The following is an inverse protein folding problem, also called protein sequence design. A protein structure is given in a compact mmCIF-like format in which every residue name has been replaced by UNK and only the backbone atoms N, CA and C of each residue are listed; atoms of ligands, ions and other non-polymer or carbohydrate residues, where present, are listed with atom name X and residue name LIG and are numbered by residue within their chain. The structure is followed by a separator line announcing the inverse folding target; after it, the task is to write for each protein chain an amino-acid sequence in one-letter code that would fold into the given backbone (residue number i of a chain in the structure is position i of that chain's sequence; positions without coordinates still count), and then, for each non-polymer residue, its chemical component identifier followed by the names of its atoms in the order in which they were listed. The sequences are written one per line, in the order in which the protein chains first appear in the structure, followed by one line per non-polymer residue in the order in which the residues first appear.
data_IF_481664013291
#
_entry.id   IF_481664013291
#
_cell.length_a   1.000
_cell.length_b   1.000
_cell.length_c   1.000
_cell.angle_alpha   90.00
_cell.angle_beta   90.00
_cell.angle_gamma   90.00
#
_symmetry.space_group_name_H-M   'P 1'
#
loop_
_entity.id
_entity.type
_entity.pdbx_description
1 polymer ?
#
# COMPACT_ATOMS: atom_id res chain seq x y z
N UNK A 1 11.91 21.83 -11.88
CA UNK A 1 10.97 20.89 -10.94
C UNK A 1 11.93 19.93 -10.86
N UNK A 2 12.92 18.99 -9.83
CA UNK A 2 13.26 18.11 -9.80
C UNK A 2 12.52 16.61 -10.02
N UNK A 3 13.02 15.91 -10.97
CA UNK A 3 12.05 15.07 -11.55
C UNK A 3 11.43 13.93 -10.17
N UNK A 4 10.23 13.64 -10.52
CA UNK A 4 9.77 12.88 -9.50
C UNK A 4 10.28 11.34 -9.54
N UNK A 5 10.94 10.79 -8.33
CA UNK A 5 10.84 9.49 -7.51
C UNK A 5 9.69 8.48 -8.13
N UNK A 6 8.77 8.93 -9.35
CA UNK A 6 7.67 8.04 -8.80
C UNK A 6 7.40 6.84 -7.50
N UNK A 7 7.32 7.97 -6.29
CA UNK A 7 7.42 7.07 -5.44
C UNK A 7 6.42 7.78 -3.99
N UNK A 8 6.24 6.98 -2.93
CA UNK A 8 5.35 7.52 -2.22
C UNK A 8 5.81 8.79 -1.10
N UNK A 9 7.72 8.31 -1.46
CA UNK A 9 8.45 9.54 -0.92
C UNK A 9 8.68 10.68 -1.46
N UNK A 10 8.11 11.07 -2.50
CA UNK A 10 8.18 12.62 -3.43
C UNK A 10 7.55 13.42 -3.24
N UNK A 11 6.07 12.62 -1.77
CA UNK A 11 5.70 13.85 -1.11
C UNK A 11 6.70 13.81 0.14
N UNK A 12 6.55 15.49 0.57
CA UNK A 12 7.84 16.25 1.20
C UNK A 12 7.05 15.88 2.76
N UNK A 13 8.51 15.84 3.68
CA UNK A 13 7.86 15.15 5.24
C UNK A 13 7.89 13.29 5.18
N UNK A 14 7.79 12.83 3.93
CA UNK A 14 7.34 10.96 4.13
C UNK A 14 8.40 10.28 4.11
N UNK A 15 8.96 9.56 4.84
CA UNK A 15 9.69 8.28 4.68
C UNK A 15 9.06 6.95 4.75
N UNK A 16 9.24 6.18 4.25
CA UNK A 16 9.75 4.18 3.74
C UNK A 16 10.51 3.79 4.31
N UNK A 17 10.01 2.33 5.07
CA UNK A 17 10.98 1.54 5.65
C UNK A 17 10.32 0.09 5.27
N UNK A 18 11.32 -1.07 4.80
CA UNK A 18 10.75 -1.66 5.05
C UNK A 18 11.57 -3.48 6.20
N UNK A 19 10.80 -4.01 6.20
CA UNK A 19 11.66 -5.39 6.89
C UNK A 19 10.93 -6.41 5.81
N UNK A 20 11.70 -6.80 5.24
CA UNK A 20 11.74 -7.79 4.02
C UNK A 20 12.29 -9.33 5.20
N UNK A 21 11.51 -10.66 4.96
CA UNK A 21 11.83 -12.06 4.92
C UNK A 21 11.37 -13.03 4.28
N UNK A 22 12.20 -13.35 3.41
CA UNK A 22 12.10 -14.20 2.04
C UNK A 22 11.71 -15.77 2.60
N UNK A 23 12.27 -16.11 3.61
CA UNK A 23 12.03 -17.51 4.44
C UNK A 23 11.04 -17.45 5.10
N UNK A 24 10.31 -16.63 5.94
CA UNK A 24 8.86 -16.44 6.13
C UNK A 24 8.07 -16.43 5.24
N UNK A 25 8.27 -15.47 4.08
CA UNK A 25 7.64 -15.15 2.49
C UNK A 25 6.50 -13.92 3.94
N UNK A 26 7.48 -13.17 3.82
CA UNK A 26 6.30 -11.97 4.53
C UNK A 26 7.29 -11.01 4.96
N UNK A 27 6.12 -9.59 5.21
CA UNK A 27 7.33 -8.47 5.89
C UNK A 27 6.37 -7.54 6.19
N UNK A 28 7.19 -6.15 6.62
CA UNK A 28 6.39 -4.71 6.92
C UNK A 28 7.04 -3.97 6.26
N UNK A 29 5.87 -3.18 5.74
CA UNK A 29 6.17 -1.77 5.73
C UNK A 29 5.88 -0.45 6.47
N UNK A 30 6.58 0.55 6.79
CA UNK A 30 6.32 1.61 7.83
C UNK A 30 6.29 3.00 6.86
N UNK A 31 5.38 3.59 6.91
CA UNK A 31 5.07 4.98 6.78
C UNK A 31 5.58 5.94 7.36
N UNK A 32 6.32 6.91 7.87
CA UNK A 32 6.74 7.66 8.86
C UNK A 32 6.24 9.05 8.25
N UNK A 33 5.93 9.84 8.64
CA UNK A 33 5.90 11.23 8.90
C UNK A 33 6.35 11.88 9.49
N UNK A 34 7.48 12.83 8.72
CA UNK A 34 8.28 14.40 9.92
C UNK A 34 7.48 14.92 11.12
N UNK A 35 6.55 14.91 10.45
CA UNK A 35 5.10 15.67 11.86
C UNK A 35 4.13 15.11 11.67
N UNK A 36 3.36 14.92 12.74
CA UNK A 36 2.12 14.31 12.53
C UNK A 36 0.90 14.80 11.59
N UNK A 37 0.58 14.08 10.76
CA UNK A 37 0.04 14.14 9.25
C UNK A 37 -1.71 13.61 9.61
N UNK A 38 -2.42 14.73 8.97
CA UNK A 38 -3.52 14.68 9.27
C UNK A 38 -4.31 13.25 8.31
N UNK A 39 -4.91 12.41 8.80
CA UNK A 39 -5.06 10.84 8.41
C UNK A 39 -6.47 10.39 8.74
N UNK A 40 -6.78 10.01 7.69
CA UNK A 40 -8.10 9.43 7.97
C UNK A 40 -8.05 7.83 6.85
N UNK A 41 -9.01 6.92 7.14
CA UNK A 41 -9.22 5.58 5.98
C UNK A 41 -10.73 5.18 5.69
N UNK A 42 -10.81 4.54 4.85
CA UNK A 42 -11.70 3.63 4.28
C UNK A 42 -11.40 2.35 3.84
N UNK A 43 -12.46 1.02 4.41
CA UNK A 43 -12.54 -0.36 4.66
C UNK A 43 -13.42 -0.41 3.37
N UNK A 44 -13.35 -1.29 2.54
CA UNK A 44 -14.25 -1.73 1.53
C UNK A 44 -14.43 -2.87 1.69
N UNK A 45 -13.12 -3.66 1.45
CA UNK A 45 -13.31 -5.10 1.47
C UNK A 45 -14.12 -6.12 2.76
N UNK A 46 -15.01 -6.93 2.38
CA UNK A 46 -15.19 -7.97 3.54
C UNK A 46 -14.80 -8.54 4.80
N UNK A 47 -13.53 -8.82 4.37
CA UNK A 47 -12.89 -8.81 5.70
C UNK A 47 -11.67 -8.83 6.14
N UNK A 48 -11.61 -7.32 6.10
CA UNK A 48 -10.60 -6.37 6.64
C UNK A 48 -10.04 -7.03 8.21
N UNK A 49 -8.37 -6.85 8.26
CA UNK A 49 -7.70 -6.69 9.36
C UNK A 49 -6.79 -5.71 9.71
N UNK A 50 -6.94 -4.29 11.00
CA UNK A 50 -6.72 -3.35 11.11
C UNK A 50 -6.35 -3.05 12.52
N UNK A 51 -5.27 -1.80 12.67
CA UNK A 51 -5.34 -1.78 14.37
C UNK A 51 -5.66 -0.40 13.95
N UNK A 52 -5.94 0.16 14.96
CA UNK A 52 -6.33 1.98 15.49
C UNK A 52 -7.17 2.58 14.26
N UNK A 53 -7.78 2.10 13.47
CA UNK A 53 -8.78 2.25 12.30
C UNK A 53 -9.39 3.11 12.86
N UNK A 54 -10.54 3.06 13.93
CA UNK A 54 -11.92 3.47 14.18
C UNK A 54 -11.41 5.02 15.07
N UNK A 55 -10.34 5.50 15.32
CA UNK A 55 -9.76 6.70 15.16
C UNK A 55 -9.91 7.82 13.96
N UNK A 56 -9.72 6.79 13.00
CA UNK A 56 -9.52 7.66 11.67
C UNK A 56 -10.73 8.12 11.28
N UNK A 57 -11.70 7.45 11.56
CA UNK A 57 -13.59 8.37 11.98
C UNK A 57 -13.67 9.81 11.88
N UNK A 58 -13.76 10.33 10.74
CA UNK A 58 -13.66 12.07 10.85
C UNK A 58 -14.50 12.96 11.62
N UNK A 59 -15.07 11.57 12.85
CA UNK A 59 -16.02 12.09 14.05
C UNK A 59 -15.11 12.22 15.34
N UNK A 60 -14.17 11.33 14.97
CA UNK A 60 -13.40 11.22 16.60
C UNK A 60 -11.83 12.13 16.39
N UNK A 61 -11.86 12.49 17.56
CA UNK A 61 -10.58 13.47 18.29
C UNK A 61 -9.52 13.40 17.81
N UNK A 62 -9.29 12.32 17.40
CA UNK A 62 -7.40 12.20 17.33
C UNK A 62 -7.36 13.08 15.48
N UNK A 63 -6.91 13.66 15.35
CA UNK A 63 -6.91 14.83 14.31
C UNK A 63 -5.54 14.00 12.97
N UNK A 64 -4.46 13.71 13.94
CA UNK A 64 -3.20 13.37 13.45
C UNK A 64 -2.27 11.89 13.76
N UNK A 65 -1.85 11.41 12.68
CA UNK A 65 -1.34 10.20 12.83
C UNK A 65 0.57 10.41 12.80
N UNK A 66 1.46 9.60 13.53
CA UNK A 66 2.85 9.54 13.53
C UNK A 66 3.26 9.00 12.10
N UNK A 67 2.77 8.06 11.29
CA UNK A 67 2.87 6.99 10.82
C UNK A 67 1.91 6.38 10.60
N UNK A 68 2.01 5.24 9.84
CA UNK A 68 0.68 4.63 9.25
C UNK A 68 1.89 3.03 8.75
N UNK A 69 1.10 1.45 9.05
CA UNK A 69 1.81 0.09 8.76
C UNK A 69 1.24 -0.41 7.78
N UNK A 70 1.93 -1.12 7.04
CA UNK A 70 1.17 -2.04 5.87
C UNK A 70 2.46 -3.23 6.64
N UNK A 71 0.88 -4.56 6.86
CA UNK A 71 2.07 -5.96 6.49
C UNK A 71 1.41 -7.05 6.26
N UNK A 72 2.31 -8.08 6.27
CA UNK A 72 1.51 -9.46 6.05
C UNK A 72 1.20 -9.87 7.64
N UNK A 73 1.39 -11.06 7.57
CA UNK A 73 1.30 -12.20 8.57
C UNK A 73 -0.05 -12.20 8.94
N UNK A 74 -1.46 -12.10 8.06
CA UNK A 74 -2.88 -11.65 8.44
C UNK A 74 -2.98 -10.91 9.86
N UNK A 75 -4.00 -11.07 11.15
CA UNK A 75 -3.97 -11.03 12.14
C UNK A 75 -2.78 -10.86 13.35
N UNK A 76 -2.18 -11.56 13.10
CA UNK A 76 -0.47 -11.93 13.97
C UNK A 76 0.78 -10.51 13.43
N UNK A 77 0.22 -10.00 12.06
CA UNK A 77 0.82 -9.24 11.24
C UNK A 77 0.73 -7.39 12.39
N UNK A 78 -0.61 -7.65 12.99
CA UNK A 78 -1.33 -6.61 13.56
C UNK A 78 -0.16 -6.14 14.96
N UNK A 79 0.58 -6.89 15.31
CA UNK A 79 1.70 -6.54 16.30
C UNK A 79 3.16 -5.50 15.75
N UNK A 80 3.13 -5.36 14.00
CA UNK A 80 4.40 -4.92 13.69
C UNK A 80 3.84 -3.02 14.00
N UNK A 81 2.33 -2.99 14.58
CA UNK A 81 1.96 -1.13 14.85
C UNK A 81 3.12 -1.06 15.68
N UNK A 82 3.17 -2.47 17.26
CA UNK A 82 3.58 -1.87 18.48
C UNK A 82 5.28 -1.99 17.92
N UNK A 83 6.10 -2.36 16.66
CA UNK A 83 7.31 -2.21 16.65
C UNK A 83 7.83 -0.50 15.82
N UNK A 84 7.14 -0.24 15.37
CA UNK A 84 7.06 1.34 14.86
C UNK A 84 6.73 1.89 16.07
N UNK A 85 5.56 1.97 16.94
CA UNK A 85 5.20 2.63 18.21
C UNK A 85 6.54 2.72 18.68
N UNK A 86 7.10 1.56 19.15
CA UNK A 86 8.32 1.10 19.85
C UNK A 86 9.66 2.47 19.38
N UNK A 87 9.86 2.63 18.15
CA UNK A 87 11.01 3.05 17.05
C UNK A 87 10.46 4.30 17.50
N UNK A 88 8.55 4.89 17.28
CA UNK A 88 8.91 6.15 17.50
C UNK A 88 9.37 7.24 19.21
N UNK A 89 8.64 6.30 19.73
CA UNK A 89 8.79 6.53 21.30
C UNK A 89 10.43 6.51 21.61
N UNK A 90 11.58 6.17 20.98
CA UNK A 90 12.54 5.79 21.32
C UNK A 90 13.03 7.35 20.76
N UNK A 91 12.68 8.36 19.55
CA UNK A 91 12.85 9.34 19.46
C UNK A 91 11.94 10.29 19.90
N UNK A 92 11.71 10.06 20.63
CA UNK A 92 10.90 11.13 21.66
C UNK A 92 9.42 11.75 20.65
N UNK A 93 8.87 10.72 19.84
CA UNK A 93 7.83 11.31 19.12
C UNK A 93 6.18 10.71 19.74
N UNK A 94 5.06 11.40 19.12
CA UNK A 94 3.43 10.51 19.52
C UNK A 94 3.05 11.59 20.18
N UNK A 95 1.75 11.53 20.75
CA UNK A 95 0.51 12.33 20.59
C UNK A 95 0.71 12.53 22.88
N UNK A 96 0.77 13.54 23.19
CA UNK A 96 1.10 13.98 24.60
C UNK A 96 -0.60 14.11 25.21
N UNK A 97 -0.35 13.03 25.97
CA UNK A 97 -1.68 12.56 26.74
C UNK A 97 -1.22 12.73 28.54
N UNK A 98 -1.02 13.87 29.30
CA UNK A 98 -0.54 14.48 30.74
C UNK A 98 0.70 13.94 30.10
N UNK A 99 1.16 13.80 30.89
CA UNK A 99 2.70 13.10 31.61
C UNK A 99 3.36 11.94 30.21
N UNK A 100 2.52 11.09 29.37
CA UNK A 100 2.61 9.99 28.78
C UNK A 100 2.75 10.55 27.31
N UNK A 101 3.84 9.92 26.56
CA UNK A 101 3.50 10.46 25.30
C UNK A 101 3.58 9.02 24.59
N UNK A 102 2.54 8.87 23.42
CA UNK A 102 1.65 8.07 22.76
C UNK A 102 1.52 8.32 21.46
N UNK A 103 2.89 7.45 20.54
CA UNK A 103 2.37 7.13 19.11
C UNK A 103 1.31 6.84 18.63
N UNK A 104 0.80 7.32 17.72
CA UNK A 104 -0.11 6.69 16.84
C UNK A 104 -0.28 6.31 15.30
N UNK A 105 0.13 4.86 15.37
CA UNK A 105 -0.08 4.25 14.62
C UNK A 105 -0.87 3.13 13.62
N UNK A 106 -1.69 4.17 12.87
CA UNK A 106 -2.94 2.90 12.11
C UNK A 106 -2.16 2.18 11.19
N UNK A 107 -3.06 0.53 11.11
CA UNK A 107 -2.21 -0.27 10.74
C UNK A 107 -3.21 -1.16 9.84
N UNK A 108 -3.15 -1.72 8.67
CA UNK A 108 -3.89 -2.73 7.95
C UNK A 108 -3.00 -3.59 7.48
N UNK A 109 -3.44 -4.97 7.92
CA UNK A 109 -2.35 -6.36 7.11
C UNK A 109 -3.41 -6.77 6.34
N UNK A 110 -2.65 -7.47 5.34
CA UNK A 110 -2.59 -8.99 4.35
C UNK A 110 -2.38 -10.13 4.85
N UNK A 111 -3.10 -11.20 3.77
CA UNK A 111 -2.92 -12.55 4.55
C UNK A 111 -2.10 -13.16 3.41
N UNK A 112 -0.89 -14.02 3.91
CA UNK A 112 0.49 -14.29 3.22
C UNK A 112 0.97 -15.71 3.87
N UNK A 113 -0.31 -16.07 5.24
CA UNK A 113 0.38 -17.34 5.99
C UNK A 113 0.59 -18.60 5.06
N UNK A 114 -0.21 -19.02 3.61
CA UNK A 114 0.03 -19.92 3.10
C UNK A 114 0.96 -20.03 1.65
N UNK A 115 1.77 -19.24 1.62
CA UNK A 115 2.62 -18.45 0.91
C UNK A 115 3.60 -19.39 -0.04
N UNK A 116 4.13 -20.94 1.08
CA UNK A 116 5.17 -21.61 1.20
C UNK A 116 6.26 -21.25 2.41
N UNK A 117 6.33 -19.55 2.53
CA UNK A 117 7.46 -19.51 3.53
C UNK A 117 7.32 -20.25 5.01
N UNK A 118 8.43 -20.55 5.92
CA UNK A 118 8.25 -21.08 7.03
C UNK A 118 7.70 -20.06 7.96
N UNK A 119 6.35 -20.86 8.54
CA UNK A 119 5.21 -20.00 9.60
C UNK A 119 5.79 -20.66 11.21
N UNK A 120 6.75 -21.70 11.28
CA UNK A 120 7.15 -22.56 12.41
C UNK A 120 7.86 -21.66 13.31
N UNK A 121 7.45 -20.10 13.75
CA UNK A 121 8.16 -19.18 14.74
C UNK A 121 7.89 -19.56 16.13
N UNK A 122 6.88 -20.77 16.46
CA UNK A 122 6.52 -21.47 17.84
C UNK A 122 5.74 -20.00 18.52
N UNK A 123 6.04 -19.82 19.84
CA UNK A 123 5.33 -18.97 20.39
C UNK A 123 4.77 -17.25 20.44
N UNK A 124 5.89 -16.76 19.51
CA UNK A 124 5.99 -14.92 19.36
C UNK A 124 5.99 -14.80 17.89
N UNK A 125 5.07 -14.27 17.07
CA UNK A 125 5.17 -13.70 15.96
C UNK A 125 6.21 -12.61 15.70
N UNK A 126 6.38 -13.06 14.26
CA UNK A 126 8.04 -11.96 14.34
C UNK A 126 7.88 -10.75 13.99
N UNK A 127 6.42 -10.32 13.38
CA UNK A 127 6.03 -9.04 13.18
C UNK A 127 5.91 -7.97 14.24
N UNK A 128 6.70 -7.71 15.76
CA UNK A 128 6.68 -6.61 16.11
C UNK A 128 8.04 -6.31 15.85
N UNK A 129 9.17 -7.29 15.88
CA UNK A 129 10.30 -6.76 15.28
C UNK A 129 10.74 -5.98 14.01
N UNK A 130 9.74 -7.27 13.30
CA UNK A 130 9.78 -6.62 11.80
C UNK A 130 9.50 -4.83 11.75
N UNK A 131 8.18 -4.54 12.72
CA UNK A 131 7.79 -3.58 12.52
C UNK A 131 9.02 -2.19 12.91
N UNK A 132 9.72 -2.71 14.74
CA UNK A 132 10.85 -1.47 14.68
C UNK A 132 11.95 -1.59 13.67
N UNK A 133 12.30 -2.99 12.93
CA UNK A 133 13.26 -2.97 12.41
C UNK A 133 12.72 -2.35 10.59
N UNK A 134 11.24 -1.74 10.19
CA UNK A 134 10.95 -1.35 9.49
C UNK A 134 11.26 -0.16 9.68
N UNK A 135 10.53 0.80 10.93
CA UNK A 135 10.56 2.00 10.92
C UNK A 135 12.33 2.42 11.16
N UNK A 136 13.27 1.58 11.66
CA UNK A 136 14.76 2.07 11.60
C UNK A 136 15.13 1.79 10.38
N UNK A 137 14.25 1.28 9.22
CA UNK A 137 14.71 1.41 7.77
C UNK A 137 14.36 2.70 6.92
N UNK A 138 13.37 2.89 7.61
CA UNK A 138 12.73 4.23 7.12
C UNK A 138 13.40 5.09 6.97
N UNK A 139 13.70 5.64 5.49
CA UNK A 139 14.54 6.83 4.99
C UNK A 139 13.54 7.56 3.95
N UNK A 140 13.95 9.15 3.15
CA UNK A 140 13.87 9.74 2.36
C UNK A 140 14.04 9.45 0.86
N UNK A 141 13.65 9.53 -0.23
CA UNK A 141 14.41 9.26 -1.53
C UNK A 141 13.73 7.78 -2.23
N UNK A 142 14.43 7.51 -2.54
CA UNK A 142 13.93 5.55 -3.37
C UNK A 142 14.21 4.50 -2.36
N UNK A 143 12.87 3.51 -2.53
CA UNK A 143 12.78 2.57 -1.84
C UNK A 143 12.54 2.04 -2.73
N UNK A 144 12.43 0.09 -3.02
CA UNK A 144 12.37 -0.84 -3.34
C UNK A 144 10.69 -1.02 -3.95
N UNK A 145 10.41 -1.46 -4.78
CA UNK A 145 9.09 -2.11 -5.50
C UNK A 145 9.12 -3.80 -5.15
N UNK A 146 7.81 -4.63 -5.71
CA UNK A 146 7.56 -5.79 -5.64
C UNK A 146 7.70 -6.69 -4.20
N UNK A 147 8.58 -7.44 -4.54
CA UNK A 147 8.53 -8.44 -3.37
C UNK A 147 9.55 -7.87 -2.10
N UNK A 148 9.02 -6.75 -1.74
CA UNK A 148 10.04 -6.01 -0.45
C UNK A 148 8.46 -5.83 0.63
N UNK A 149 9.20 -6.45 1.71
CA UNK A 149 8.06 -5.47 2.68
C UNK A 149 6.71 -6.22 3.16
N UNK A 150 5.85 -5.45 3.34
CA UNK A 150 4.41 -5.72 3.22
C UNK A 150 4.13 -6.28 1.64
N UNK A 151 4.63 -6.21 0.26
CA UNK A 151 4.63 -6.84 -0.86
C UNK A 151 5.28 -8.62 -1.11
N UNK A 152 6.22 -8.86 0.07
CA UNK A 152 7.50 -9.88 0.00
C UNK A 152 6.20 -11.37 0.31
N UNK A 153 4.62 -11.30 0.93
CA UNK A 153 4.65 -12.62 0.04
C UNK A 153 2.98 -12.63 -0.19
N UNK A 154 2.77 -11.25 -0.86
CA UNK A 154 1.73 -10.58 -1.35
C UNK A 154 1.82 -11.49 -3.22
N UNK A 155 0.33 -11.97 -3.20
CA UNK A 155 -0.36 -13.01 -4.20
C UNK A 155 -1.57 -12.55 -5.19
N UNK A 156 -1.75 -12.71 -6.47
CA UNK A 156 -2.70 -12.06 -6.74
C UNK A 156 -3.45 -13.45 -7.65
N UNK A 157 -5.11 -13.53 -8.10
CA UNK A 157 -5.14 -14.57 -9.17
C UNK A 157 -4.25 -15.02 -9.75
N UNK A 158 -3.79 -14.31 -10.81
CA UNK A 158 -2.93 -14.69 -11.64
C UNK A 158 -1.52 -14.98 -11.42
N UNK A 159 -0.59 -14.41 -11.15
CA UNK A 159 0.75 -13.75 -10.69
C UNK A 159 1.12 -13.55 -9.11
N UNK A 160 2.13 -13.19 -9.11
CA UNK A 160 2.74 -12.85 -7.58
C UNK A 160 2.25 -11.73 -7.32
N UNK A 161 2.23 -11.21 -6.32
CA UNK A 161 1.21 -9.55 -6.23
C UNK A 161 2.84 -8.90 -5.71
N UNK A 162 2.46 -7.72 -4.89
CA UNK A 162 3.93 -6.98 -4.73
C UNK A 162 3.57 -5.88 -4.34
N UNK A 163 4.28 -5.03 -3.71
CA UNK A 163 4.48 -3.40 -3.10
C UNK A 163 4.63 -2.73 -4.32
N UNK A 164 3.69 -1.97 -4.41
CA UNK A 164 3.62 -0.88 -5.49
C UNK A 164 3.45 0.57 -4.97
N UNK A 165 4.34 1.61 -6.24
CA UNK A 165 3.90 2.75 -5.46
C UNK A 165 4.25 4.25 -6.81
N UNK A 166 3.60 4.99 -7.14
CA UNK A 166 3.42 6.15 -8.14
C UNK A 166 3.45 7.15 -7.36
N UNK A 167 3.32 8.48 -7.87
CA UNK A 167 3.19 9.88 -7.33
C UNK A 167 3.30 10.66 -8.91
N UNK A 168 1.93 11.76 -8.42
CA UNK A 168 1.93 12.64 -9.38
C UNK A 168 1.69 14.29 -8.58
N UNK A 169 1.73 15.11 -10.08
CA UNK A 169 2.04 16.11 -8.98
C UNK A 169 0.60 17.13 -9.93
N UNK A 170 -0.32 17.86 -9.06
CA UNK A 170 -1.51 18.59 -9.68
C UNK A 170 -1.35 19.55 -10.51
N UNK A 171 -2.10 20.06 -11.12
CA UNK A 171 -2.24 21.50 -11.59
C UNK A 171 -1.36 22.89 -11.31
N UNK A 172 -1.93 23.04 -9.59
CA UNK A 172 -1.46 24.13 -8.40
C UNK A 172 0.02 23.31 -7.68
N UNK A 173 0.85 22.89 -8.10
CA UNK A 173 1.82 21.58 -7.79
C UNK A 173 1.58 21.68 -6.35
N UNK A 174 0.80 20.42 -5.80
CA UNK A 174 0.36 19.66 -4.97
C UNK A 174 0.92 18.08 -5.45
N UNK A 175 1.97 17.63 -4.18
CA UNK A 175 2.02 16.78 -4.59
C UNK A 175 1.35 15.32 -4.00
N UNK A 176 0.91 14.02 -4.85
CA UNK A 176 0.14 13.49 -4.25
C UNK A 176 1.15 11.91 -4.98
N UNK A 177 1.04 10.76 -3.83
CA UNK A 177 1.76 9.84 -4.16
C UNK A 177 0.56 8.80 -3.75
N UNK A 178 0.64 7.28 -3.88
CA UNK A 178 0.27 6.12 -3.56
C UNK A 178 1.34 5.10 -2.91
N UNK A 179 1.34 4.09 -2.09
CA UNK A 179 2.10 3.13 -2.11
C UNK A 179 0.93 1.91 -1.63
N UNK A 180 0.80 0.45 -2.23
CA UNK A 180 -0.24 -0.47 -1.99
C UNK A 180 0.44 -1.62 -1.72
N UNK A 181 0.48 -2.69 -0.94
CA UNK A 181 0.48 -3.93 -1.13
C UNK A 181 -0.37 -4.86 -2.00
N UNK A 182 0.07 -5.27 -2.80
CA UNK A 182 -1.04 -6.11 -3.75
C UNK A 182 -1.24 -7.56 -3.62
N UNK A 183 -2.60 -7.81 -2.61
CA UNK A 183 -2.46 -9.24 -2.32
C UNK A 183 -3.85 -10.01 -3.05
N UNK A 184 -4.41 -9.20 -3.90
CA UNK A 184 -5.94 -9.39 -4.20
C UNK A 184 -6.33 -10.50 -4.31
N UNK A 185 -7.64 -11.00 -3.67
CA UNK A 185 -8.62 -12.04 -4.41
C UNK A 185 -8.60 -11.94 -6.42
N UNK A 186 -8.73 -10.98 -6.62
CA UNK A 186 -9.26 -10.83 -8.19
C UNK A 186 -7.47 -11.23 -8.84
N UNK A 187 -7.64 -10.27 -10.01
CA UNK A 187 -6.23 -10.17 -10.91
C UNK A 187 -5.96 -8.81 -11.47
N UNK A 188 -4.70 -8.24 -11.68
CA UNK A 188 -4.18 -7.53 -12.23
C UNK A 188 -4.03 -7.10 -13.59
N UNK A 189 -4.27 -8.81 -14.02
CA UNK A 189 -3.96 -8.90 -15.32
C UNK A 189 -4.92 -9.30 -15.93
N UNK A 190 -4.71 -9.23 -17.53
CA UNK A 190 -6.29 -9.16 -18.26
C UNK A 190 -6.22 -10.48 -18.60
N UNK A 191 -7.62 -11.93 -18.50
CA UNK A 191 -7.21 -12.84 -18.58
C UNK A 191 -6.05 -13.59 -18.42
N UNK A 192 -5.00 -14.14 -19.48
CA UNK A 192 -4.12 -15.24 -18.91
C UNK A 192 -2.99 -14.11 -19.98
N UNK A 193 -2.98 -13.04 -20.06
CA UNK A 193 -2.21 -12.34 -20.86
C UNK A 193 -1.22 -11.13 -20.04
N UNK A 194 -0.62 -10.68 -20.39
CA UNK A 194 0.38 -9.41 -20.12
C UNK A 194 -0.30 -8.15 -20.20
N UNK A 195 -1.45 -7.90 -20.25
CA UNK A 195 -1.88 -6.56 -20.51
C UNK A 195 -2.40 -6.70 -18.53
N UNK A 196 -2.28 -5.13 -18.41
CA UNK A 196 -2.91 -4.85 -17.06
C UNK A 196 -4.12 -4.02 -17.27
N UNK A 197 -5.18 -4.56 -16.10
CA UNK A 197 -6.58 -3.27 -15.91
C UNK A 197 -6.18 -1.67 -16.29
N UNK A 198 -4.73 -1.22 -14.86
CA UNK A 198 -4.45 0.17 -14.81
C UNK A 198 -3.53 0.57 -16.29
N UNK A 199 -3.55 -0.41 -17.25
CA UNK A 199 -2.85 0.42 -18.88
C UNK A 199 -3.39 1.56 -19.28
N UNK A 200 -4.71 2.33 -19.36
CA UNK A 200 -5.04 3.52 -19.65
C UNK A 200 -4.68 4.73 -18.56
N UNK A 201 -3.81 4.41 -17.33
CA UNK A 201 -3.11 5.00 -16.74
C UNK A 201 -1.48 5.34 -16.70
N UNK A 202 -0.95 4.37 -17.37
CA UNK A 202 0.33 4.23 -17.84
C UNK A 202 1.28 5.22 -18.10
N UNK A 203 2.41 5.66 -17.49
CA UNK A 203 3.12 6.88 -17.47
C UNK A 203 4.42 6.14 -18.15
N UNK A 204 5.03 6.72 -19.09
CA UNK A 204 6.58 6.44 -19.67
C UNK A 204 6.86 4.70 -19.51
N UNK A 205 5.87 4.22 -20.10
CA UNK A 205 6.19 2.57 -19.88
C UNK A 205 6.80 1.80 -18.46
N UNK A 206 6.07 2.65 -17.58
CA UNK A 206 6.19 2.07 -15.66
C UNK A 206 5.77 0.57 -15.68
N UNK A 207 5.49 -0.06 -16.26
CA UNK A 207 4.71 -1.00 -16.10
C UNK A 207 4.67 -2.09 -18.06
N UNK A 208 5.64 -2.01 -18.44
CA UNK A 208 5.93 -2.29 -19.89
C UNK A 208 5.20 -1.79 -20.90
N UNK A 209 4.30 -0.72 -20.97
CA UNK A 209 3.65 0.12 -22.04
C UNK A 209 2.95 -0.60 -22.77
N UNK A 210 2.48 -2.28 -22.77
CA UNK A 210 2.28 -3.00 -23.29
C UNK A 210 0.30 -2.27 -24.29
N UNK A 211 -0.16 -1.05 -23.39
CA UNK A 211 -1.35 -1.17 -23.66
C UNK A 211 -2.25 -1.36 -23.29
N UNK A 212 -4.00 -1.46 -23.57
CA UNK A 212 -5.17 -2.53 -24.05
C UNK A 212 -4.93 -3.63 -24.39
N UNK A 213 -5.00 -4.87 -24.53
CA UNK A 213 -5.74 -6.06 -25.69
C UNK A 213 -6.70 -5.77 -26.48
N UNK A 214 -6.26 -6.13 -27.85
CA UNK A 214 -7.61 -5.72 -28.78
C UNK A 214 -9.13 -6.69 -28.16
N UNK A 215 -8.99 -7.40 -27.33
CA UNK A 215 -9.76 -8.16 -26.90
C UNK A 215 -9.39 -8.25 -25.31
N UNK A 216 -10.58 -7.99 -24.26
CA UNK A 216 -9.99 -7.90 -23.25
C UNK A 216 -11.37 -9.33 -22.23
N UNK A 217 -10.30 -10.29 -21.99
CA UNK A 217 -11.46 -11.61 -20.61
C UNK A 217 -11.36 -10.54 -19.87
N UNK A 218 -12.68 -10.49 -18.86
CA UNK A 218 -13.26 -10.22 -17.98
C UNK A 218 -13.86 -11.28 -17.06
N UNK A 219 -13.76 -12.47 -17.85
CA UNK A 219 -14.42 -13.48 -17.10
C UNK A 219 -13.55 -13.51 -15.40
N UNK A 220 -14.10 -13.90 -15.01
CA UNK A 220 -14.46 -14.05 -13.21
C UNK A 220 -12.82 -15.03 -12.81
N UNK A 221 -11.77 -14.43 -12.17
CA UNK A 221 -10.74 -14.96 -12.03
C UNK A 221 -10.00 -14.54 -10.50
N UNK A 222 -10.09 -15.78 -9.51
CA UNK A 222 -10.03 -15.64 -8.77
C UNK A 222 -8.85 -16.64 -7.86
N UNK A 223 -7.83 -16.39 -6.61
CA UNK A 223 -6.86 -16.68 -5.83
C UNK A 223 -7.09 -18.03 -5.28
N UNK A 224 -8.85 -18.32 -5.36
CA UNK A 224 -9.37 -19.80 -4.88
C UNK A 224 -10.45 -19.16 -4.10
N UNK A 225 -11.12 -19.78 -3.54
CA UNK A 225 -12.53 -19.76 -2.34
C UNK A 225 -12.36 -19.62 -1.15
N UNK A 226 -11.00 -20.69 -0.86
CA UNK A 226 -10.52 -20.55 0.76
C UNK A 226 -10.22 -20.05 1.50
N UNK A 227 -9.70 -18.96 0.64
CA UNK A 227 -7.94 -17.86 0.93
C UNK A 227 -8.62 -16.89 1.09
N UNK A 228 -8.27 -15.58 1.95
CA UNK A 228 -8.87 -14.38 2.79
C UNK A 228 -7.81 -14.32 1.27
N UNK A 229 -8.30 -12.78 0.85
CA UNK A 229 -7.12 -11.91 -0.18
C UNK A 229 -7.34 -10.31 0.37
N UNK A 230 -6.51 -9.66 0.30
CA UNK A 230 -6.38 -8.02 0.84
C UNK A 230 -5.74 -7.07 0.31
N UNK A 231 -5.84 -6.42 -0.64
CA UNK A 231 -4.86 -4.88 -0.88
C UNK A 231 -4.90 -3.90 0.12
N UNK A 232 -3.91 -3.88 0.60
CA UNK A 232 -3.98 -2.49 1.62
C UNK A 232 -2.28 -1.61 1.42
N UNK A 233 -3.18 -0.53 1.18
CA UNK A 233 -2.69 0.99 0.75
C UNK A 233 -2.64 2.06 1.90
N UNK A 234 -1.89 2.75 0.50
CA UNK A 234 -1.67 4.36 1.60
C UNK A 234 -2.42 5.48 0.01
N UNK A 235 -2.72 6.61 0.59
CA UNK A 235 -2.37 7.68 -0.83
C UNK A 235 -1.58 9.19 0.47
N UNK A 236 -1.34 9.75 0.00
CA UNK A 236 -0.42 10.79 0.90
C UNK A 236 -0.24 11.96 -0.16
N UNK A 237 -0.56 13.60 0.07
CA UNK A 237 -0.66 14.58 -0.42
C UNK A 237 0.81 15.64 0.46
N UNK A 238 1.04 16.55 -0.32
CA UNK A 238 1.08 17.63 0.56
C UNK A 238 0.23 18.52 0.94
N UNK A 239 -0.82 18.79 0.33
CA UNK A 239 -1.66 19.82 -0.18
C UNK A 239 -2.32 19.48 1.68
N UNK A 240 -2.60 20.39 2.27
CA UNK A 240 -3.56 20.91 3.68
C UNK A 240 -4.78 20.52 3.37
N UNK A 241 -5.39 19.00 4.02
CA UNK A 241 -6.80 18.34 4.35
C UNK A 241 -7.26 18.70 5.44
N UNK A 242 -8.67 18.49 5.70
CA UNK A 242 -9.38 18.22 6.96
C UNK A 242 -9.48 17.05 6.97
N UNK A 243 -9.84 16.09 7.86
CA UNK A 243 -9.98 14.93 8.12
C UNK A 243 -10.79 14.33 7.70
N UNK A 244 -12.08 14.85 7.24
CA UNK A 244 -13.10 14.62 6.19
C UNK A 244 -12.81 14.62 4.65
N UNK A 245 -12.02 15.60 4.21
CA UNK A 245 -11.07 15.88 3.12
C UNK A 245 -10.69 14.96 2.84
N UNK A 246 -9.50 14.05 3.67
CA UNK A 246 -8.89 12.72 3.88
C UNK A 246 -9.53 11.75 3.47
N UNK A 247 -10.46 11.15 4.60
CA UNK A 247 -11.86 10.40 4.34
C UNK A 247 -12.24 10.25 2.87
N UNK A 248 -12.31 11.31 2.08
CA UNK A 248 -12.93 11.58 0.85
C UNK A 248 -11.86 10.65 0.29
N UNK A 249 -11.01 11.47 0.03
CA UNK A 249 -9.54 10.51 -0.53
C UNK A 249 -9.35 9.41 -0.76
N UNK A 250 -9.22 8.62 0.35
CA UNK A 250 -9.02 7.22 0.68
C UNK A 250 -10.40 6.67 -0.18
N UNK A 251 -11.68 7.10 -0.08
CA UNK A 251 -12.91 6.83 -1.08
C UNK A 251 -12.09 6.52 -2.01
N UNK A 252 -11.68 8.07 -2.99
CA UNK A 252 -11.17 8.49 -4.35
C UNK A 252 -9.85 7.13 -5.05
N UNK A 253 -9.09 6.78 -3.81
CA UNK A 253 -8.09 5.87 -4.01
C UNK A 253 -8.66 4.41 -3.98
N UNK A 254 -9.78 4.10 -3.61
CA UNK A 254 -10.46 3.07 -3.77
C UNK A 254 -10.95 2.47 -5.10
N UNK A 255 -11.26 3.75 -6.05
CA UNK A 255 -11.84 3.94 -7.25
C UNK A 255 -10.39 3.30 -8.48
N UNK A 256 -9.50 3.55 -7.82
CA UNK A 256 -7.90 3.21 -8.27
C UNK A 256 -7.83 1.46 -8.15
N UNK A 257 -8.44 0.90 -7.32
CA UNK A 257 -8.04 -0.62 -6.82
C UNK A 257 -9.54 -1.33 -7.89
N UNK A 258 -10.50 -0.35 -8.09
CA UNK A 258 -11.49 -0.77 -8.97
C UNK A 258 -10.99 -0.68 -10.72
N UNK A 259 -10.32 -0.10 -10.95
CA UNK A 259 -9.64 0.45 -12.29
C UNK A 259 -8.16 -0.51 -12.67
N UNK A 260 -7.81 -1.40 -11.55
CA UNK A 260 -6.45 -2.04 -11.21
C UNK A 260 -6.30 -3.50 -11.31
N UNK A 261 -7.47 -3.80 -10.58
CA UNK A 261 -8.14 -5.18 -10.22
C UNK A 261 -9.75 -6.05 -10.43
N UNK A 262 -9.53 -6.52 -10.73
CA UNK A 262 -11.23 -7.37 -11.55
C UNK A 262 -11.06 -8.78 -10.88
N UNK A 263 -11.90 -8.91 -10.03
CA UNK A 263 -12.59 -8.36 -9.10
C UNK A 263 -12.14 -7.81 -8.10
N UNK A 264 -12.62 -6.82 -7.35
CA UNK A 264 -11.66 -6.33 -5.71
C UNK A 264 -13.04 -6.16 -4.73
N UNK A 265 -12.84 -5.78 -3.27
CA UNK A 265 -13.63 -5.84 -2.66
C UNK A 265 -14.72 -6.86 -2.59
N UNK A 266 -14.34 -8.22 -2.93
CA UNK A 266 -14.90 -9.13 -2.64
C UNK A 266 -14.94 -9.42 -1.38
N UNK A 267 -16.53 -10.73 -0.48
CA UNK A 267 -16.41 -10.72 0.77
C UNK A 267 -14.79 -11.13 1.48
N UNK A 268 -14.19 -11.94 0.71
CA UNK A 268 -13.19 -12.35 1.00
C UNK A 268 -11.73 -11.30 1.17
N UNK A 269 -11.68 -10.13 0.45
CA UNK A 269 -10.95 -8.79 0.33
C UNK A 269 -10.86 -8.38 2.11
N UNK A 270 -9.86 -8.06 2.22
CA UNK A 270 -9.60 -7.35 3.21
C UNK A 270 -9.17 -5.59 2.77
N UNK A 271 -9.52 -5.08 1.53
CA UNK A 271 -9.31 -3.67 1.05
C UNK A 271 -9.59 -2.72 1.90
N UNK A 272 -7.89 -2.05 2.38
CA UNK A 272 -8.63 -0.72 2.73
C UNK A 272 -7.23 0.02 2.27
N UNK A 273 -7.89 1.06 2.20
CA UNK A 273 -6.73 2.57 2.08
C UNK A 273 -6.49 3.48 2.89
N UNK A 274 -5.66 3.94 3.75
CA UNK A 274 -5.45 4.85 4.55
C UNK A 274 -5.40 6.25 3.42
N UNK A 275 -5.89 7.82 3.86
CA UNK A 275 -5.16 8.59 3.10
C UNK A 275 -4.49 9.61 4.17
N UNK A 276 -3.69 10.14 3.95
CA UNK A 276 -2.69 11.13 4.79
C UNK A 276 -2.21 12.68 4.07
N UNK A 277 -2.31 13.61 5.03
CA UNK A 277 -2.06 14.78 4.15
C UNK A 277 -0.51 15.35 5.44
N UNK A 278 0.20 15.96 5.14
CA UNK A 278 1.59 16.77 5.53
C UNK A 278 1.49 17.90 5.50
N UNK A 279 0.52 18.85 5.19
CA UNK A 279 0.30 20.15 5.01
C UNK A 279 1.01 21.05 4.85
N UNK A 280 2.02 21.23 3.74
CA UNK A 280 3.02 21.17 3.40
C UNK A 280 2.80 22.51 2.81
N UNK A 281 1.54 22.09 2.32
CA UNK A 281 1.01 23.62 0.94
C UNK A 281 -0.48 23.80 1.42
N UNK A 282 -0.63 24.94 1.41
CA UNK A 282 -1.89 25.53 2.21
C UNK A 282 -3.03 25.22 0.90
N UNK A 283 -3.88 25.03 1.22
CA UNK A 283 -5.18 24.52 -0.39
C UNK A 283 -6.66 24.73 1.05
N UNK A 284 -7.17 25.78 0.03
CA UNK A 284 -8.50 26.29 0.21
C UNK A 284 -9.59 26.09 -0.52
N UNK A 285 -9.07 26.35 -1.48
CA UNK A 285 -10.12 25.67 -2.91
C UNK A 285 -10.18 24.23 -3.70
N UNK A 286 -11.78 24.32 -4.07
CA UNK A 286 -12.82 23.25 -4.18
C UNK A 286 -12.15 22.26 -5.65
N UNK A 287 -11.62 22.74 -6.71
CA UNK A 287 -11.25 22.53 -7.53
C UNK A 287 -9.93 21.66 -7.62
N UNK A 288 -8.79 22.10 -6.58
CA UNK A 288 -7.80 21.58 -6.31
C UNK A 288 -7.62 20.44 -5.37
N UNK A 289 -8.95 20.00 -4.81
CA UNK A 289 -9.24 19.19 -3.66
C UNK A 289 -9.91 17.78 -4.85
N UNK A 290 -10.88 18.34 -5.77
CA UNK A 290 -11.11 17.62 -6.63
C UNK A 290 -10.23 16.71 -8.13
N UNK A 291 -9.31 17.37 -7.53
CA UNK A 291 -8.06 16.93 -8.99
C UNK A 291 -7.19 16.23 -7.95
N UNK A 292 -6.88 16.76 -6.67
CA UNK A 292 -6.38 15.86 -5.61
C UNK A 292 -7.10 14.38 -5.57
N UNK A 293 -8.68 14.20 -5.37
CA UNK A 293 -9.50 13.19 -5.59
C UNK A 293 -8.62 12.20 -7.09
N UNK A 294 -9.06 12.75 -8.16
CA UNK A 294 -8.68 12.26 -9.66
C UNK A 294 -7.55 11.85 -9.39
N UNK A 295 -6.40 12.55 -8.97
CA UNK A 295 -4.86 11.99 -8.96
C UNK A 295 -5.04 10.64 -8.09
N UNK A 296 -5.78 10.60 -6.99
CA UNK A 296 -5.49 9.71 -5.99
C UNK A 296 -5.75 8.29 -6.40
N UNK A 297 -6.88 8.65 -7.34
CA UNK A 297 -7.74 7.12 -8.44
C UNK A 297 -6.46 6.97 -9.09
N UNK A 298 -5.57 7.81 -10.37
CA UNK A 298 -4.63 7.15 -10.95
C UNK A 298 -3.46 7.04 -10.19
N UNK A 299 -2.87 7.47 -9.55
CA UNK A 299 -1.72 6.74 -8.74
C UNK A 299 -1.88 5.60 -8.12
N UNK A 300 -2.89 5.52 -7.32
CA UNK A 300 -3.50 4.42 -7.12
C UNK A 300 -2.96 2.98 -8.01
N UNK A 301 -4.20 3.05 -9.12
CA UNK A 301 -4.26 2.26 -9.98
C UNK A 301 -2.92 2.01 -10.53
N UNK A 302 -2.05 2.77 -10.85
CA UNK A 302 -0.61 2.67 -11.40
C UNK A 302 0.33 1.99 -10.38
N UNK A 303 0.10 2.37 -8.89
CA UNK A 303 0.77 1.82 -8.10
C UNK A 303 0.67 0.09 -7.70
N UNK A 304 -0.59 0.11 -7.74
CA UNK A 304 -0.80 -1.61 -7.79
C UNK A 304 -0.59 -2.09 -9.18
N UNK A 305 -0.54 -2.01 -10.36
CA UNK A 305 0.09 -2.35 -11.35
C UNK A 305 2.10 -2.55 -11.59
N UNK A 306 2.73 -1.31 -11.04
CA UNK A 306 3.52 -1.30 -10.66
C UNK A 306 4.17 -2.35 -9.76
N UNK A 307 3.35 -2.85 -8.14
CA UNK A 307 3.86 -3.64 -7.17
C UNK A 307 3.47 -4.97 -8.08
N UNK A 308 2.69 -5.44 -9.23
CA UNK A 308 2.95 -6.49 -9.60
C UNK A 308 3.63 -6.65 -10.64
N UNK A 309 4.44 -6.12 -11.54
CA UNK A 309 5.26 -6.19 -12.48
C UNK A 309 7.10 -5.96 -11.39
N UNK A 310 6.80 -5.23 -10.74
CA UNK A 310 7.88 -5.09 -9.91
C UNK A 310 8.54 -6.46 -9.17
N UNK A 311 7.08 -7.50 -8.93
CA UNK A 311 7.26 -8.62 -7.96
C UNK A 311 8.33 -9.49 -8.70
N UNK A 312 9.01 -10.07 -7.75
CA UNK A 312 10.17 -11.89 -8.09
C UNK A 312 9.16 -12.82 -7.21
N UNK A 313 8.93 -13.66 -8.07
CA UNK A 313 9.08 -14.88 -6.84
C UNK A 313 9.13 -15.41 -6.11
N UNK A 314 8.69 -16.00 -5.00
CA UNK A 314 9.41 -16.29 -3.94
C UNK A 314 10.73 -17.59 -4.19
N UNK A 315 11.51 -17.40 -3.25
CA UNK A 315 12.55 -18.81 -3.40
C UNK A 315 12.13 -19.80 -2.27
N UNK A 316 10.82 -20.36 -2.60
CA UNK A 316 9.77 -21.31 -1.98
C UNK A 316 9.53 -22.35 -3.39
N UNK A 317 9.50 -23.65 -2.62
CA UNK A 317 8.93 -24.40 -3.52
C UNK A 317 7.75 -24.24 -3.60
N UNK A 318 7.04 -24.19 -5.03
CA UNK A 318 5.63 -23.97 -5.86
C UNK A 318 5.41 -22.66 -5.49
N UNK A 319 6.42 -21.71 -5.27
CA UNK A 319 5.84 -20.45 -5.24
C UNK A 319 5.30 -19.49 -6.64
N UNK A 320 4.69 -18.56 -6.20
CA UNK A 320 3.70 -18.39 -7.50
C UNK A 320 4.40 -17.94 -8.67
N UNK A 321 4.67 -17.89 -9.75
CA UNK A 321 5.58 -16.94 -10.79
C UNK A 321 4.97 -15.08 -10.64
N UNK A 322 5.71 -14.61 -11.09
CA UNK A 322 6.04 -13.04 -11.23
C UNK A 322 5.56 -13.25 -12.38
N UNK A 323 4.87 -11.90 -12.52
CA UNK A 323 4.74 -11.41 -13.80
C UNK A 323 5.87 -11.50 -15.11
N UNK A 324 6.99 -11.41 -14.83
CA UNK A 324 8.10 -11.37 -15.87
C UNK A 324 8.54 -12.64 -15.78
N UNK A 325 8.53 -13.48 -14.97
CA UNK A 325 8.63 -15.00 -15.45
C UNK A 325 7.83 -15.50 -16.25
N UNK A 326 6.62 -15.14 -16.64
CA UNK A 326 5.36 -15.81 -17.68
C UNK A 326 5.78 -15.03 -18.64
N UNK A 327 6.10 -13.36 -18.89
CA UNK A 327 5.91 -12.84 -19.80
C UNK A 327 7.21 -12.06 -20.64
N UNK A 328 8.06 -11.57 -19.49
CA UNK A 328 9.38 -11.19 -19.96
C UNK A 328 9.88 -12.00 -21.21
N UNK A 329 10.39 -11.12 -22.41
CA UNK A 329 11.08 -11.92 -23.35
C UNK A 329 12.84 -11.95 -22.75
N UNK A 330 13.31 -13.42 -22.98
CA UNK A 330 14.49 -13.69 -22.23
C UNK A 330 14.75 -12.54 -23.17
N UNK A 331 16.15 -11.88 -22.32
CA UNK A 331 17.16 -11.16 -22.94
C UNK A 331 17.70 -11.37 -23.59
N UNK A 332 17.93 -10.99 -24.90
CA UNK A 332 18.87 -11.35 -26.34
C UNK A 332 20.17 -10.76 -26.00
#
# INVERSE_FOLDING_TARGET
MADLLNLLTDVEGVAVGHSTDLALGSGVTAIVFDEPAVASCTVLGGAPGGRDTALLDPAMTVGTVDGLVLSGGSAFGLDAAGGVQAGLREIGRGLQVGSALVPIVPQAILFDLINGGNKDWGLHSPYRDMGYAAFKAANKGPFALGSVGAGTGATTATVKGGLGSASAVSSQGYRIAAIVAVNALGSATIGDGPHFWAAPFEQNGEFGGLGMPQVADSRLRLKGTNITATTIGAVVTDAQLTKAEAHRLSISAHDGFARALLPTHLPLDGDTVFAASTGRHARDDMPGFMELCHLATTVMARAIARGVYEATALPVEGGQAAWRDRFAKPAV
#
